data_IF_316389164562
#
_entry.id   IF_316389164562
#
_cell.length_a   1.000
_cell.length_b   1.000
_cell.length_c   1.000
_cell.angle_alpha   90.00
_cell.angle_beta   90.00
_cell.angle_gamma   90.00
#
_symmetry.space_group_name_H-M   'P 1'
#
loop_
_entity.id
_entity.type
_entity.pdbx_description
1 polymer ?
#
# COMPACT_ATOMS: atom_id res chain seq x y z
N UNK A 1 10.63 -0.50 -2.68
CA UNK A 1 9.44 0.51 -2.75
C UNK A 1 8.32 0.07 -2.31
N UNK A 2 7.23 0.74 -2.02
CA UNK A 2 5.98 0.36 -1.81
C UNK A 2 4.89 0.64 -2.87
N UNK A 3 5.29 1.12 -3.76
CA UNK A 3 4.64 0.97 -5.67
C UNK A 3 4.70 -0.22 -5.94
N UNK A 4 6.30 -0.87 -5.83
CA UNK A 4 6.19 -2.34 -6.45
C UNK A 4 5.66 -3.34 -5.61
N UNK A 5 4.94 -3.19 -4.49
CA UNK A 5 4.58 -4.17 -3.63
C UNK A 5 3.12 -4.11 -3.99
N UNK A 6 2.82 -2.80 -4.35
CA UNK A 6 1.47 -2.17 -4.83
C UNK A 6 1.15 -2.93 -6.51
N UNK A 7 2.16 -2.69 -7.18
CA UNK A 7 1.92 -2.96 -8.81
C UNK A 7 2.09 -5.15 -8.62
N UNK A 8 2.47 -5.66 -7.61
CA UNK A 8 2.32 -6.90 -7.51
C UNK A 8 1.30 -7.19 -6.78
N UNK A 9 0.79 -6.92 -6.02
CA UNK A 9 -0.38 -7.27 -5.37
C UNK A 9 -1.68 -6.68 -6.45
N UNK A 10 -1.76 -5.68 -7.06
CA UNK A 10 -3.19 -5.78 -8.07
C UNK A 10 -2.57 -6.58 -9.03
N UNK A 11 -1.87 -7.24 -9.53
CA UNK A 11 -1.62 -8.36 -10.85
C UNK A 11 -1.60 -9.74 -10.26
N UNK A 12 -1.27 -10.27 -8.77
CA UNK A 12 -1.54 -11.50 -8.03
C UNK A 12 -2.32 -11.33 -6.90
N UNK A 13 -3.43 -10.25 -6.73
CA UNK A 13 -4.25 -10.46 -5.46
C UNK A 13 -4.76 -9.28 -5.73
N UNK A 14 -5.95 -8.91 -6.60
CA UNK A 14 -6.69 -7.61 -6.67
C UNK A 14 -7.47 -7.53 -5.73
N UNK A 15 -8.04 -8.14 -5.01
CA UNK A 15 -8.48 -7.79 -3.94
C UNK A 15 -8.05 -6.88 -2.69
N UNK A 16 -6.76 -7.36 -2.57
CA UNK A 16 -6.19 -7.29 -1.54
C UNK A 16 -5.67 -5.58 -1.66
N UNK A 17 -5.57 -5.30 -3.35
CA UNK A 17 -4.70 -3.75 -3.83
C UNK A 17 -5.99 -2.89 -3.61
N UNK A 18 -7.16 -3.61 -3.61
CA UNK A 18 -8.28 -2.78 -4.03
C UNK A 18 -8.60 -1.78 -2.17
N UNK A 19 -8.12 -2.67 -1.19
CA UNK A 19 -8.57 -2.82 0.14
C UNK A 19 -8.07 -1.71 0.65
N UNK A 20 -6.63 -0.85 0.28
CA UNK A 20 -5.70 0.26 0.47
C UNK A 20 -6.29 1.44 -0.20
N UNK A 21 -6.68 2.76 -0.08
CA UNK A 21 -6.93 3.83 -0.74
C UNK A 21 -5.99 4.85 0.07
N UNK A 22 -5.26 5.43 -0.58
CA UNK A 22 -4.27 6.92 -0.18
C UNK A 22 -5.57 8.16 0.04
N UNK A 23 -5.64 8.85 0.86
CA UNK A 23 -6.42 10.18 1.52
C UNK A 23 -6.15 11.15 0.42
N UNK A 24 -4.71 11.26 0.00
CA UNK A 24 -3.93 12.26 -1.03
C UNK A 24 -3.90 13.63 -0.37
N UNK A 25 -3.50 13.77 0.64
CA UNK A 25 -4.03 15.50 1.20
C UNK A 25 -2.53 16.34 0.03
N UNK A 26 -1.94 16.12 -0.03
CA UNK A 26 -0.79 16.50 -0.83
C UNK A 26 -0.27 17.32 -0.08
N UNK A 27 0.67 16.61 1.09
CA UNK A 27 1.64 17.19 1.80
C UNK A 27 2.82 16.09 2.30
N UNK A 28 4.04 16.62 2.13
CA UNK A 28 4.78 15.52 2.05
C UNK A 28 5.16 14.66 3.36
N UNK A 29 4.62 15.24 4.62
CA UNK A 29 4.47 14.54 5.69
C UNK A 29 2.99 13.65 5.55
N UNK A 30 2.02 13.84 5.06
CA UNK A 30 0.83 13.08 4.95
C UNK A 30 1.38 11.95 4.03
N UNK A 31 1.82 11.72 2.81
CA UNK A 31 2.49 11.11 2.00
C UNK A 31 3.30 9.70 2.74
N UNK A 32 4.12 10.69 3.25
CA UNK A 32 5.10 9.58 4.07
C UNK A 32 4.30 8.77 5.26
N UNK A 33 3.10 9.17 5.76
CA UNK A 33 2.69 9.07 6.91
C UNK A 33 1.49 7.60 6.11
N UNK A 34 1.30 8.02 4.68
CA UNK A 34 0.35 7.21 4.64
C UNK A 34 0.76 6.10 3.51
N UNK A 35 2.41 6.10 2.98
CA UNK A 35 3.34 5.19 2.31
C UNK A 35 3.47 4.30 4.11
N UNK A 36 3.66 4.48 5.14
CA UNK A 36 4.46 3.81 6.49
C UNK A 36 2.78 2.57 6.24
N UNK A 37 1.41 3.32 6.31
CA UNK A 37 0.04 2.61 6.52
C UNK A 37 0.13 1.32 5.33
N UNK A 38 0.40 2.04 3.80
CA UNK A 38 0.46 0.99 3.09
C UNK A 38 1.30 -0.24 2.78
N UNK A 39 2.48 -0.12 3.23
CA UNK A 39 3.47 -0.98 3.66
C UNK A 39 2.75 -1.60 4.71
N UNK A 40 3.00 -1.52 5.96
CA UNK A 40 2.14 -2.01 6.71
C UNK A 40 0.97 -2.84 6.71
N UNK A 41 -0.58 -2.40 5.88
CA UNK A 41 -1.57 -3.49 5.29
C UNK A 41 -0.96 -3.90 4.60
N UNK A 42 0.09 -4.35 3.40
CA UNK A 42 0.63 -5.41 2.65
C UNK A 42 1.33 -6.37 3.28
N UNK A 43 2.24 -5.98 4.65
CA UNK A 43 2.83 -6.89 5.38
C UNK A 43 1.85 -7.72 5.79
N UNK A 44 0.78 -7.40 6.69
CA UNK A 44 -0.41 -8.15 6.78
C UNK A 44 -1.34 -8.78 6.20
N UNK A 45 -1.35 -8.46 5.02
CA UNK A 45 -2.14 -9.06 3.75
C UNK A 45 -2.01 -9.99 2.81
N UNK A 46 -0.92 -9.64 1.90
CA UNK A 46 0.28 -9.85 1.37
C UNK A 46 1.08 -10.72 1.64
N UNK A 47 2.22 -10.01 2.10
CA UNK A 47 3.16 -10.70 2.68
C UNK A 47 3.39 -11.84 3.78
N UNK A 48 3.76 -13.05 3.48
CA UNK A 48 3.67 -14.38 4.78
C UNK A 48 5.04 -14.30 4.93
N UNK A 49 5.25 -13.83 5.76
CA UNK A 49 6.69 -14.02 6.90
C UNK A 49 6.64 -15.23 7.64
#
# INVERSE_FOLDING_TARGET
DVSTLKELCKRWKPEIANGFKKHQKHTALADIIESVEELRYYREHFIKV
#
